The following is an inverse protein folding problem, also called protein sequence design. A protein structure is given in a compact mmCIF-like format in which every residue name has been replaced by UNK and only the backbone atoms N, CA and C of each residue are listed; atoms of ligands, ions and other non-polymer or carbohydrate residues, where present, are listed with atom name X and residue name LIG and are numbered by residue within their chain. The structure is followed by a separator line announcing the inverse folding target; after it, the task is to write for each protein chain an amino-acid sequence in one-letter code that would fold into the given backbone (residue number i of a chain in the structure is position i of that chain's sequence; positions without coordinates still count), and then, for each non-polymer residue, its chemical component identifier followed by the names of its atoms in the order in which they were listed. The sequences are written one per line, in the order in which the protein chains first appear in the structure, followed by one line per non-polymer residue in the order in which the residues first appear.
data_IF_510025084757
#
_entry.id   IF_510025084757
#
_cell.length_a   1.000
_cell.length_b   1.000
_cell.length_c   1.000
_cell.angle_alpha   90.00
_cell.angle_beta   90.00
_cell.angle_gamma   90.00
#
_symmetry.space_group_name_H-M   'P 1'
#
loop_
_entity.id
_entity.type
_entity.pdbx_description
1 polymer ?
#
# COMPACT_ATOMS: atom_id res chain seq x y z
N UNK A 1 10.32 -8.27 25.48
CA UNK A 1 10.30 -7.38 25.18
C UNK A 1 9.26 -6.77 23.82
N UNK A 2 8.65 -5.90 23.63
CA UNK A 2 7.35 -5.89 22.57
C UNK A 2 7.95 -5.59 21.03
N UNK A 3 7.72 -6.29 20.58
CA UNK A 3 7.72 -5.70 18.82
C UNK A 3 7.14 -4.67 18.32
N UNK A 4 8.05 -3.78 17.80
CA UNK A 4 7.19 -2.75 17.26
C UNK A 4 7.85 -2.40 15.98
N UNK A 5 6.82 -1.91 14.87
CA UNK A 5 7.01 -1.88 13.15
C UNK A 5 6.21 -0.55 13.23
N UNK A 6 6.42 0.51 12.20
CA UNK A 6 5.80 1.68 11.65
C UNK A 6 5.48 1.09 10.21
N UNK A 7 4.11 1.83 9.92
CA UNK A 7 4.01 1.54 8.37
C UNK A 7 3.49 2.57 7.94
N UNK A 8 3.59 3.02 6.63
CA UNK A 8 3.42 4.08 6.34
C UNK A 8 3.05 4.05 4.48
N UNK A 9 2.18 4.19 4.71
CA UNK A 9 1.09 3.85 3.78
C UNK A 9 0.98 5.26 2.74
N UNK A 10 0.94 5.00 1.66
CA UNK A 10 0.84 6.19 0.42
C UNK A 10 -0.45 6.36 -0.14
N UNK A 11 -1.74 7.04 0.01
CA UNK A 11 -2.84 6.86 -0.51
C UNK A 11 -2.92 8.09 -2.18
N UNK A 12 -3.31 7.60 -3.07
CA UNK A 12 -3.29 8.10 -4.08
C UNK A 12 -4.87 9.62 -3.79
N UNK A 13 -4.87 10.24 -3.17
CA UNK A 13 -5.69 10.92 -2.42
C UNK A 13 -4.99 12.32 -1.50
N UNK A 14 -4.67 13.59 -1.75
CA UNK A 14 -4.58 14.88 -1.23
C UNK A 14 -5.31 15.84 -1.25
N UNK A 15 -6.59 16.05 -1.27
CA UNK A 15 -7.39 17.54 -1.71
C UNK A 15 -9.02 17.00 -0.78
N UNK A 16 -9.39 15.90 -1.38
CA UNK A 16 -10.36 15.51 -0.58
C UNK A 16 -10.12 15.04 0.80
N UNK A 17 -10.22 15.89 2.36
CA UNK A 17 -10.08 15.76 3.46
C UNK A 17 -11.23 14.25 4.15
N UNK A 18 -12.28 14.81 3.47
CA UNK A 18 -13.65 13.29 4.07
C UNK A 18 -13.16 12.18 3.45
N UNK A 19 -12.24 11.40 2.58
CA UNK A 19 -11.86 10.70 2.03
C UNK A 19 -10.90 10.48 2.63
N UNK A 20 -9.48 11.48 2.62
CA UNK A 20 -8.68 11.06 3.87
C UNK A 20 -8.82 10.67 5.32
N UNK A 21 -9.69 11.35 5.97
CA UNK A 21 -9.91 11.31 6.76
C UNK A 21 -11.03 9.97 7.53
N UNK A 22 -11.69 9.55 6.29
CA UNK A 22 -12.11 8.24 6.57
C UNK A 22 -11.25 7.32 6.90
N UNK A 23 -10.29 7.04 5.79
CA UNK A 23 -9.16 6.33 5.13
C UNK A 23 -8.44 5.75 6.32
N UNK A 24 -8.27 7.08 6.91
CA UNK A 24 -7.12 7.60 8.17
C UNK A 24 -7.54 6.58 9.22
N UNK A 25 -8.97 7.11 9.45
CA UNK A 25 -9.22 6.80 10.70
C UNK A 25 -9.76 5.24 10.97
N UNK A 26 -9.76 4.91 9.84
CA UNK A 26 -9.46 3.01 10.10
C UNK A 26 -8.56 2.14 10.86
N UNK A 27 -7.42 3.03 11.17
CA UNK A 27 -6.13 2.48 11.69
C UNK A 27 -6.46 2.57 13.55
N UNK A 28 -7.06 3.60 13.58
CA UNK A 28 -7.37 3.79 14.98
C UNK A 28 -8.26 2.77 15.31
N UNK A 29 -9.07 2.11 14.55
CA UNK A 29 -10.49 0.83 14.94
C UNK A 29 -9.92 -0.57 15.17
N UNK A 30 -8.25 -0.23 15.07
CA UNK A 30 -7.54 -1.66 15.53
C UNK A 30 -6.78 -1.19 17.18
N UNK A 31 -7.30 -2.30 17.89
CA UNK A 31 -6.38 -2.03 19.04
C UNK A 31 -4.46 -2.72 19.21
N UNK A 32 -4.11 -1.62 19.88
CA UNK A 32 -3.10 -1.91 19.84
C UNK A 32 -2.12 -0.88 18.41
N UNK A 33 -2.56 -0.49 17.71
CA UNK A 33 -2.31 0.69 16.62
C UNK A 33 -2.41 2.01 17.23
N UNK A 34 -1.41 2.99 16.88
CA UNK A 34 -1.38 4.34 16.96
C UNK A 34 -1.07 5.08 16.02
N UNK A 35 -2.23 5.28 15.10
CA UNK A 35 -2.17 6.32 14.31
C UNK A 35 -1.15 7.64 14.70
N UNK A 36 0.28 8.40 14.21
CA UNK A 36 1.07 9.38 14.31
C UNK A 36 0.43 10.55 13.35
N UNK A 37 0.73 10.34 12.42
CA UNK A 37 0.62 11.02 11.12
C UNK A 37 -0.19 10.91 9.85
N UNK A 38 -1.30 12.41 9.99
CA UNK A 38 -1.45 11.97 8.40
C UNK A 38 -1.27 13.71 7.25
N UNK A 39 -0.32 13.17 6.66
CA UNK A 39 0.36 14.40 5.64
C UNK A 39 -0.27 14.37 4.46
N UNK A 40 -1.43 15.08 4.11
CA UNK A 40 -1.62 14.94 2.61
C UNK A 40 -1.13 16.65 1.96
N UNK A 41 -0.49 16.19 0.88
CA UNK A 41 -0.43 17.15 -0.54
C UNK A 41 -0.85 17.27 -1.78
N UNK A 42 -1.41 18.71 -1.72
CA UNK A 42 -2.69 18.57 -2.65
C UNK A 42 -1.99 18.77 -4.16
N UNK A 43 -0.96 19.47 -4.24
CA UNK A 43 -0.31 19.42 -5.44
C UNK A 43 0.07 18.03 -6.57
N UNK A 44 0.46 17.25 -5.27
CA UNK A 44 1.15 15.82 -5.33
C UNK A 44 -0.30 14.95 -5.23
N UNK A 45 -1.23 15.10 -4.78
CA UNK A 45 -2.81 14.57 -5.11
C UNK A 45 -2.30 13.25 -3.98
N UNK A 46 -1.51 13.43 -2.84
CA UNK A 46 -0.74 11.89 -2.15
C UNK A 46 -0.83 12.38 -0.68
N UNK A 47 -1.64 11.32 -0.50
CA UNK A 47 -1.55 11.16 1.48
C UNK A 47 -0.61 10.36 1.76
N UNK A 48 0.23 10.93 2.74
CA UNK A 48 1.20 10.02 3.56
C UNK A 48 0.71 9.86 5.30
N UNK A 49 0.34 8.28 5.23
CA UNK A 49 -0.50 8.02 6.50
C UNK A 49 0.87 7.77 7.36
N UNK A 50 1.05 7.82 8.89
CA UNK A 50 2.41 6.83 9.48
C UNK A 50 1.39 6.71 11.00
N UNK A 51 1.44 5.26 11.04
CA UNK A 51 1.29 4.57 12.17
C UNK A 51 1.80 3.36 13.05
N UNK A 52 1.61 3.28 14.31
CA UNK A 52 2.64 2.22 14.72
C UNK A 52 2.19 1.16 15.75
N UNK A 53 2.69 -0.17 15.72
CA UNK A 53 2.38 -1.42 17.25
C UNK A 53 2.87 -2.13 16.43
N UNK A 54 2.12 -3.63 17.23
CA UNK A 54 2.72 -4.83 17.28
C UNK A 54 2.84 -5.38 15.83
N UNK A 55 3.23 -5.98 14.90
CA UNK A 55 3.11 -6.65 13.81
C UNK A 55 2.09 -6.98 13.35
N UNK A 56 1.09 -7.79 13.79
CA UNK A 56 -0.71 -8.68 13.52
C UNK A 56 -0.92 -7.40 13.99
N UNK A 57 -1.23 -6.31 14.68
CA UNK A 57 -2.07 -5.40 14.65
C UNK A 57 -2.18 -4.08 13.46
N UNK A 58 -0.78 -3.88 13.14
CA UNK A 58 -0.56 -2.99 11.80
C UNK A 58 -0.41 -3.91 10.65
N UNK A 59 -0.36 -5.19 10.24
CA UNK A 59 -0.83 -5.52 9.43
C UNK A 59 -2.14 -5.50 9.13
N UNK A 60 -3.32 -5.81 10.44
CA UNK A 60 -4.92 -5.40 10.06
C UNK A 60 -5.00 -3.90 9.84
N UNK A 61 -4.67 -3.07 10.92
CA UNK A 61 -4.65 -1.22 9.94
C UNK A 61 -4.53 -1.19 8.92
N UNK A 62 -3.19 -1.27 8.29
CA UNK A 62 -2.29 -1.55 6.75
C UNK A 62 -4.00 -2.34 6.22
N UNK A 63 -4.14 -3.41 6.16
CA UNK A 63 -5.74 -4.04 5.27
C UNK A 63 -6.51 -3.12 5.49
N UNK A 64 -7.34 -2.58 6.34
CA UNK A 64 -8.45 -1.74 6.51
C UNK A 64 -8.56 -0.89 5.94
N UNK A 65 -6.73 -0.02 6.16
CA UNK A 65 -6.61 1.02 4.80
C UNK A 65 -6.96 0.77 3.58
N UNK A 66 -6.07 0.04 3.20
CA UNK A 66 -6.12 -0.86 1.89
C UNK A 66 -7.92 -0.79 1.21
N UNK A 67 -8.45 -1.29 1.61
CA UNK A 67 -9.72 -1.71 1.24
C UNK A 67 -10.09 0.03 1.76
N UNK A 68 -10.33 0.52 2.19
CA UNK A 68 -10.94 1.82 2.12
C UNK A 68 -11.04 2.73 1.62
N UNK A 69 -9.19 2.69 0.99
CA UNK A 69 -9.09 3.75 0.24
C UNK A 69 -9.20 3.07 -1.36
N UNK A 70 -9.83 1.53 -1.70
CA UNK A 70 -10.00 1.14 -2.86
C UNK A 70 -11.74 1.07 -3.09
N UNK A 71 -12.16 1.37 -1.68
CA UNK A 71 -14.04 1.65 -1.95
C UNK A 71 -13.86 3.42 -2.06
N UNK A 72 -13.09 4.38 -1.81
CA UNK A 72 -13.15 6.03 -2.22
C UNK A 72 -12.66 6.56 -2.87
N UNK A 73 -11.52 5.75 -3.64
CA UNK A 73 -10.23 6.23 -4.40
C UNK A 73 -10.67 5.88 -5.45
N UNK A 74 -11.00 6.51 -7.01
CA UNK A 74 -11.61 6.24 -8.39
C UNK A 74 -10.11 6.65 -9.07
N UNK A 75 -9.24 5.97 -9.15
CA UNK A 75 -8.33 6.00 -10.01
C UNK A 75 -8.24 6.47 -11.26
N UNK A 76 -9.29 5.79 -11.84
CA UNK A 76 -9.40 6.74 -13.55
C UNK A 76 -9.43 8.28 -13.70
N UNK A 77 -9.89 8.48 -12.13
CA UNK A 77 -10.11 10.37 -11.90
C UNK A 77 -8.69 10.53 -11.70
N UNK A 78 -7.92 10.10 -11.00
CA UNK A 78 -7.24 10.64 -9.99
C UNK A 78 -5.85 11.11 -11.19
N UNK A 79 -5.35 12.07 -10.81
CA UNK A 79 -4.30 13.10 -11.36
C UNK A 79 -3.43 13.47 -10.34
N UNK A 80 -2.14 13.94 -10.22
CA UNK A 80 -1.45 14.49 -9.53
C UNK A 80 0.01 14.39 -9.93
N UNK A 81 0.77 15.31 -9.34
CA UNK A 81 2.51 16.05 -10.15
C UNK A 81 3.30 14.38 -9.42
N UNK A 82 2.80 13.49 -8.54
CA UNK A 82 3.47 12.39 -7.79
C UNK A 82 3.10 11.13 -9.32
N UNK A 83 4.30 10.57 -9.04
CA UNK A 83 4.07 9.13 -10.31
C UNK A 83 3.56 8.14 -8.85
N UNK A 84 2.44 7.41 -9.28
CA UNK A 84 1.07 6.58 -8.82
C UNK A 84 0.66 5.25 -9.38
N UNK A 85 0.68 4.31 -8.61
CA UNK A 85 0.37 3.17 -9.39
C UNK A 85 -1.24 2.26 -8.95
N UNK A 86 -1.80 3.04 -7.87
CA UNK A 86 -2.94 2.29 -6.99
C UNK A 86 -3.42 3.19 -6.71
N UNK A 87 -4.90 3.02 -5.61
CA UNK A 87 -5.07 3.85 -4.54
C UNK A 87 -4.46 4.23 -3.55
N UNK A 88 -4.01 2.55 -2.72
CA UNK A 88 -2.96 2.80 -2.06
C UNK A 88 -1.77 2.35 -2.55
N UNK A 89 -0.54 3.34 -2.89
CA UNK A 89 0.36 3.29 -4.01
C UNK A 89 1.58 2.50 -3.44
N UNK A 90 1.82 2.72 -2.21
CA UNK A 90 2.63 2.05 -1.78
C UNK A 90 2.22 1.55 -0.02
N UNK A 91 2.86 0.49 0.64
CA UNK A 91 2.26 0.13 1.97
C UNK A 91 3.85 -0.21 2.76
N UNK A 92 4.92 0.61 3.01
CA UNK A 92 5.70 0.48 3.34
C UNK A 92 5.60 -0.73 5.41
N UNK A 93 6.53 -1.30 5.52
CA UNK A 93 6.33 -1.64 6.64
C UNK A 93 8.32 -1.93 7.43
N UNK A 94 8.31 -0.68 8.41
CA UNK A 94 9.96 -0.89 8.91
C UNK A 94 9.52 -1.56 10.41
N UNK A 95 10.92 -1.56 10.42
CA UNK A 95 11.28 -2.40 11.96
C UNK A 95 11.39 -0.87 12.78
N UNK A 96 11.05 -1.08 13.81
CA UNK A 96 11.33 -0.06 15.14
C UNK A 96 12.25 -0.98 16.09
N UNK A 97 11.39 -1.65 16.86
CA UNK A 97 11.88 -2.54 18.29
C UNK A 97 12.00 -3.77 18.10
N UNK A 98 12.84 -4.57 19.05
CA UNK A 98 12.28 -5.74 19.02
C UNK A 98 12.14 -6.37 17.82
N UNK A 99 12.81 -6.27 16.73
CA UNK A 99 12.15 -7.02 15.25
C UNK A 99 13.15 -6.77 14.69
N UNK A 100 13.49 -7.91 13.58
CA UNK A 100 14.64 -7.76 12.16
C UNK A 100 13.92 -7.93 11.42
N UNK A 101 14.52 -7.10 10.49
CA UNK A 101 14.30 -6.67 8.83
C UNK A 101 13.89 -7.92 8.08
N UNK A 102 14.18 -9.26 7.57
CA UNK A 102 13.56 -10.32 7.78
C UNK A 102 12.25 -10.41 7.82
N UNK A 103 11.89 -10.17 9.52
CA UNK A 103 10.39 -11.23 9.88
C UNK A 103 9.53 -9.49 9.53
N UNK A 104 10.13 -8.35 9.22
CA UNK A 104 8.92 -7.42 8.73
C UNK A 104 8.51 -7.68 6.63
N UNK A 105 10.27 -8.35 6.56
CA UNK A 105 9.63 -8.58 5.29
C UNK A 105 8.05 -9.82 5.07
N UNK A 106 8.15 -10.93 5.89
CA UNK A 106 7.33 -12.03 5.81
C UNK A 106 6.02 -11.19 6.30
N UNK A 107 5.85 -10.01 6.99
CA UNK A 107 4.59 -9.32 7.46
C UNK A 107 4.17 -8.61 6.28
N UNK A 108 5.03 -7.98 5.45
CA UNK A 108 4.53 -7.36 3.94
C UNK A 108 3.94 -8.80 3.13
N UNK A 109 5.06 -9.59 3.32
CA UNK A 109 4.91 -10.90 2.72
C UNK A 109 2.95 -11.58 2.85
N UNK A 110 2.53 -11.26 4.41
CA UNK A 110 1.62 -11.92 4.65
C UNK A 110 -0.01 -10.48 4.42
N UNK A 111 0.28 -9.08 4.51
CA UNK A 111 0.05 -8.20 4.23
C UNK A 111 -0.59 -8.40 2.58
N UNK A 112 0.52 -8.49 1.79
CA UNK A 112 -0.18 -8.56 0.44
C UNK A 112 -0.85 -9.65 0.07
N UNK A 113 -0.56 -10.83 0.50
CA UNK A 113 -1.08 -12.05 0.24
C UNK A 113 -2.50 -11.82 0.59
N UNK A 114 -3.07 -11.62 1.66
CA UNK A 114 -4.35 -10.98 2.46
C UNK A 114 -4.99 -9.95 1.11
N UNK A 115 -3.96 -8.66 0.82
CA UNK A 115 -4.75 -8.02 -0.06
C UNK A 115 -5.31 -8.42 -1.23
N UNK A 116 -4.28 -9.38 -1.60
CA UNK A 116 -4.28 -10.40 -2.90
C UNK A 116 -5.95 -10.96 -3.48
N UNK A 117 -5.75 -11.54 -2.21
CA UNK A 117 -7.19 -12.85 -1.77
C UNK A 117 -8.24 -12.11 -1.67
N UNK A 118 -8.29 -11.06 -0.49
CA UNK A 118 -9.63 -10.61 0.05
C UNK A 118 -10.08 -9.79 -1.04
N UNK A 119 -9.37 -8.69 -1.15
CA UNK A 119 -9.90 -7.72 -1.89
C UNK A 119 -9.36 -7.49 -3.82
N UNK A 120 -8.70 -8.31 -3.69
CA UNK A 120 -8.03 -8.88 -5.55
C UNK A 120 -7.69 -7.37 -6.01
N UNK A 121 -6.99 -7.03 -5.10
CA UNK A 121 -5.92 -6.00 -5.91
C UNK A 121 -4.30 -6.76 -5.72
N UNK A 122 -3.59 -6.45 -7.29
CA UNK A 122 -2.77 -7.15 -7.36
C UNK A 122 -1.38 -6.31 -6.98
N UNK A 123 -0.44 -6.48 -6.83
CA UNK A 123 0.64 -5.67 -6.35
C UNK A 123 2.27 -6.59 -6.29
N UNK A 124 2.92 -5.73 -6.43
CA UNK A 124 4.41 -6.43 -6.28
C UNK A 124 5.17 -6.03 -5.05
N UNK A 125 6.11 -6.82 -4.20
CA UNK A 125 6.82 -6.30 -3.26
C UNK A 125 7.93 -5.89 -3.17
N UNK A 126 8.49 -5.09 -2.79
CA UNK A 126 9.33 -4.12 -3.47
C UNK A 126 10.66 -3.72 -1.98
N UNK A 127 12.37 -3.46 -1.81
CA UNK A 127 13.37 -3.55 -1.92
C UNK A 127 13.63 -4.45 -0.73
N UNK A 128 13.48 -4.86 0.60
CA UNK A 128 13.57 -6.04 1.14
C UNK A 128 12.65 -6.92 1.53
N UNK A 129 11.47 -6.67 1.04
CA UNK A 129 10.38 -7.67 0.55
C UNK A 129 10.83 -8.32 -0.78
N UNK A 130 11.64 -7.59 -1.76
CA UNK A 130 11.13 -7.74 -3.62
C UNK A 130 11.29 -9.42 -3.29
N UNK A 131 10.68 -10.21 -3.99
CA UNK A 131 11.23 -11.42 -4.85
C UNK A 131 11.90 -11.63 -6.42
N UNK A 132 12.04 -10.89 -6.49
CA UNK A 132 12.91 -10.55 -7.63
C UNK A 132 13.80 -9.39 -7.91
N UNK A 133 14.81 -9.35 -8.24
CA UNK A 133 16.21 -8.02 -7.89
C UNK A 133 15.61 -7.47 -8.82
N UNK A 134 14.99 -7.36 -10.11
CA UNK A 134 13.83 -6.19 -10.93
C UNK A 134 12.99 -5.14 -9.67
N UNK A 135 12.61 -5.95 -8.80
CA UNK A 135 11.72 -5.05 -8.16
C UNK A 135 11.99 -4.36 -6.72
N UNK A 136 13.21 -4.67 -6.23
CA UNK A 136 14.01 -4.21 -5.16
C UNK A 136 13.68 -2.09 -4.98
N UNK A 137 13.86 -1.95 -6.55
CA UNK A 137 13.92 -0.31 -6.97
C UNK A 137 12.25 0.09 -6.99
N UNK A 138 11.57 0.78 -5.86
CA UNK A 138 10.11 1.09 -5.92
C UNK A 138 9.97 1.55 -7.44
N UNK A 139 11.31 2.35 -7.99
CA UNK A 139 10.65 3.00 -9.28
C UNK A 139 10.22 1.74 -10.93
N UNK A 140 10.98 0.94 -10.43
CA UNK A 140 11.00 -0.14 -11.95
C UNK A 140 9.41 -0.99 -11.39
N UNK A 141 9.18 -0.73 -10.16
CA UNK A 141 7.73 -1.56 -9.87
C UNK A 141 6.50 -0.05 -10.19
N UNK A 142 6.98 1.17 -10.42
CA UNK A 142 5.76 2.40 -10.78
C UNK A 142 5.92 2.32 -12.28
N UNK A 143 6.73 2.02 -12.40
CA UNK A 143 7.17 2.39 -14.32
C UNK A 143 5.75 2.30 -14.96
N UNK A 144 5.77 3.53 -15.84
CA UNK A 144 4.31 3.08 -16.57
C UNK A 144 2.99 3.65 -15.53
N UNK A 145 3.35 4.14 -14.38
CA UNK A 145 1.93 4.43 -13.61
C UNK A 145 1.16 3.50 -13.84
N UNK A 146 -0.10 4.25 -13.53
CA UNK A 146 -1.74 3.78 -13.13
C UNK A 146 -1.54 3.23 -14.85
N UNK A 147 -1.08 4.22 -15.75
CA UNK A 147 -1.93 4.69 -17.50
C UNK A 147 -1.01 2.68 -17.60
N UNK A 148 0.02 2.82 -17.32
CA UNK A 148 0.60 1.18 -17.59
C UNK A 148 0.46 0.18 -17.33
N UNK A 149 -0.73 0.42 -15.94
CA UNK A 149 -0.65 -1.05 -15.11
C UNK A 149 -1.43 -2.44 -16.34
N UNK A 150 -2.41 -1.89 -17.79
CA UNK A 150 -2.29 -2.92 -18.08
C UNK A 150 -1.96 -3.44 -19.17
N UNK A 151 -0.64 -3.00 -19.35
CA UNK A 151 0.13 -3.39 -20.38
C UNK A 151 1.24 -4.15 -19.18
N UNK A 152 1.53 -3.64 -18.44
CA UNK A 152 2.71 -4.22 -17.36
C UNK A 152 1.96 -5.68 -16.72
N UNK A 153 0.64 -5.90 -16.37
CA UNK A 153 -0.27 -6.56 -16.20
C UNK A 153 -0.09 -8.17 -17.20
N UNK A 154 -0.04 -7.89 -18.57
CA UNK A 154 -0.53 -8.38 -19.69
C UNK A 154 1.53 -8.97 -19.83
N UNK A 155 2.60 -8.08 -19.60
CA UNK A 155 3.73 -8.82 -19.09
C UNK A 155 4.20 -10.05 -18.47
N UNK A 156 4.46 -11.17 -19.07
CA UNK A 156 4.87 -12.25 -18.38
C UNK A 156 6.28 -11.90 -17.78
N UNK A 157 6.90 -11.29 -17.54
CA UNK A 157 8.06 -10.59 -16.71
C UNK A 157 7.45 -9.83 -15.63
N UNK A 158 6.57 -9.88 -15.82
CA UNK A 158 5.84 -8.42 -14.76
C UNK A 158 4.55 -8.93 -13.80
N UNK A 159 4.40 -10.65 -13.71
CA UNK A 159 3.57 -11.20 -13.30
C UNK A 159 3.27 -10.36 -11.83
N UNK A 160 2.33 -9.94 -11.24
CA UNK A 160 2.29 -9.31 -9.78
C UNK A 160 2.76 -10.70 -8.72
N UNK A 161 3.21 -10.26 -7.59
CA UNK A 161 3.29 -11.17 -6.37
C UNK A 161 2.44 -11.64 -5.64
N UNK A 162 1.03 -10.48 -5.26
CA UNK A 162 0.24 -11.20 -5.30
C UNK A 162 -0.93 -10.22 -5.79
N UNK A 163 -2.51 -11.06 -5.51
CA UNK A 163 -3.51 -10.91 -6.45
C UNK A 163 -3.63 -11.09 -7.44
N UNK A 164 -5.09 -10.66 -8.71
CA UNK A 164 -5.39 -11.13 -9.83
C UNK A 164 -4.09 -10.58 -10.88
N UNK A 165 -3.37 -10.92 -12.36
CA UNK A 165 -2.94 -11.06 -13.23
C UNK A 165 -3.29 -10.57 -14.26
N UNK A 166 -4.67 -10.22 -13.74
CA UNK A 166 -5.74 -9.63 -15.13
C UNK A 166 -6.11 -8.61 -14.79
N UNK A 167 -5.94 -7.15 -15.24
CA UNK A 167 -6.66 -5.95 -15.20
C UNK A 167 -8.42 -6.32 -15.24
N UNK A 168 -9.15 -5.86 -13.92
CA UNK A 168 -9.95 -5.75 -13.93
C UNK A 168 -10.95 -4.74 -13.01
N UNK A 169 -12.11 -4.42 -13.04
CA UNK A 169 -13.17 -3.56 -12.25
C UNK A 169 -12.20 -3.58 -10.80
N UNK A 170 -12.04 -4.40 -10.09
CA UNK A 170 -11.09 -4.83 -8.89
C UNK A 170 -9.76 -4.37 -8.54
N UNK A 171 -8.86 -4.26 -9.97
CA UNK A 171 -7.44 -4.07 -9.88
C UNK A 171 -7.67 -2.30 -10.21
N UNK A 172 -8.81 -1.77 -10.47
CA UNK A 172 -8.74 -0.51 -10.86
C UNK A 172 -8.71 0.75 -10.19
N UNK A 173 -8.65 -0.05 -8.72
CA UNK A 173 -8.93 0.44 -7.77
C UNK A 173 -7.47 0.35 -6.79
#
# INVERSE_FOLDING_TARGET
MKQLIECVPNISEGRDKAKINAIASVVETVEGVKLLNVDPGAATNRTVITFVGEPEPVIEAAFLLIKKAAELIDMSKHTGEHPRFGATDVCPLIPIANIEMDEVAKCAHKLGKRVGEELAISGYFYENAATEPKRRNLAACRAGEYEGLIKKLADPAWKPDFGPDEYNDRVKY
#
